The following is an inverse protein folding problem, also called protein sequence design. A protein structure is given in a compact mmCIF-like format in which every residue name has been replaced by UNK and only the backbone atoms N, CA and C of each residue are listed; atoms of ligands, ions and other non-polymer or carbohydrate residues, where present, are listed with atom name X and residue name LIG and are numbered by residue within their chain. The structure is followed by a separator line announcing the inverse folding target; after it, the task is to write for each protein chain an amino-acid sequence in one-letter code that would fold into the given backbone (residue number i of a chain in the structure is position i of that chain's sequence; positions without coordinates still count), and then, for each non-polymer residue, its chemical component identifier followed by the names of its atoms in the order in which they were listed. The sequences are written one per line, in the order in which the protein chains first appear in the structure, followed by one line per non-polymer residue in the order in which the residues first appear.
data_IF_071755411117
#
_entry.id   IF_071755411117
#
_cell.length_a   1.000
_cell.length_b   1.000
_cell.length_c   1.000
_cell.angle_alpha   90.00
_cell.angle_beta   90.00
_cell.angle_gamma   90.00
#
_symmetry.space_group_name_H-M   'P 1'
#
loop_
_entity.id
_entity.type
_entity.pdbx_description
1 polymer ?
#
# COMPACT_ATOMS: atom_id res chain seq x y z
N UNK A 1 4.43 -2.60 -19.78
CA UNK A 1 4.74 -3.58 -19.13
C UNK A 1 4.14 -4.68 -19.51
N UNK A 2 5.16 -6.02 -19.28
CA UNK A 2 4.54 -7.32 -20.12
C UNK A 2 5.29 -8.65 -19.23
N UNK A 3 4.59 -9.58 -19.32
CA UNK A 3 5.45 -11.23 -19.23
C UNK A 3 6.22 -10.97 -20.05
N UNK A 4 7.50 -11.64 -19.56
CA UNK A 4 8.77 -11.95 -20.07
C UNK A 4 8.92 -13.05 -21.19
N UNK A 5 7.75 -14.01 -21.34
CA UNK A 5 7.56 -14.81 -22.31
C UNK A 5 6.78 -14.63 -23.15
N UNK A 6 6.46 -13.07 -23.71
CA UNK A 6 6.17 -12.14 -24.82
C UNK A 6 6.75 -11.47 -25.32
N UNK A 7 7.91 -11.59 -25.46
CA UNK A 7 8.55 -10.79 -25.76
C UNK A 7 9.16 -10.55 -27.12
N UNK A 8 9.26 -11.88 -27.78
CA UNK A 8 9.36 -12.40 -28.99
C UNK A 8 8.06 -12.21 -29.77
N UNK A 9 7.07 -12.21 -29.13
CA UNK A 9 5.96 -12.09 -30.16
C UNK A 9 5.31 -10.77 -29.67
N UNK A 10 5.09 -9.89 -28.89
CA UNK A 10 4.53 -8.69 -28.68
C UNK A 10 5.29 -7.39 -28.60
N UNK A 11 6.57 -7.42 -27.94
CA UNK A 11 7.31 -6.27 -27.59
C UNK A 11 7.98 -6.25 -28.84
N UNK A 12 9.11 -7.18 -29.67
CA UNK A 12 9.49 -7.54 -30.37
C UNK A 12 8.90 -6.66 -32.43
N UNK A 13 7.17 -6.95 -31.93
CA UNK A 13 6.47 -6.71 -33.33
C UNK A 13 5.88 -5.42 -32.78
N UNK A 14 5.67 -4.75 -31.94
CA UNK A 14 5.73 -3.28 -31.85
C UNK A 14 6.91 -2.14 -31.76
N UNK A 15 8.22 -2.86 -31.69
CA UNK A 15 9.02 -1.82 -31.90
C UNK A 15 9.49 -2.10 -33.22
N UNK A 16 9.68 -2.92 -33.92
CA UNK A 16 9.17 -2.86 -35.40
C UNK A 16 8.16 -2.35 -36.59
N UNK A 17 6.88 -2.22 -36.19
CA UNK A 17 5.94 -1.66 -36.33
C UNK A 17 5.97 -0.36 -36.26
N UNK A 18 6.78 0.16 -35.31
CA UNK A 18 6.86 1.42 -34.72
C UNK A 18 7.47 2.13 -35.26
N UNK A 19 8.93 1.17 -35.97
CA UNK A 19 9.80 2.07 -36.35
C UNK A 19 9.47 2.27 -38.21
N UNK A 20 8.68 1.19 -38.60
CA UNK A 20 8.61 0.76 -40.04
C UNK A 20 7.49 2.12 -40.20
N UNK A 21 6.50 1.95 -39.85
CA UNK A 21 5.46 2.65 -39.80
C UNK A 21 5.01 4.12 -39.58
N UNK A 22 5.32 4.43 -38.17
CA UNK A 22 5.87 5.96 -37.49
C UNK A 22 6.84 6.19 -37.32
N UNK A 23 7.93 6.18 -37.78
CA UNK A 23 9.13 6.30 -37.78
C UNK A 23 9.84 6.17 -36.27
N UNK A 24 9.57 6.16 -35.33
CA UNK A 24 9.55 6.31 -34.17
C UNK A 24 9.96 5.10 -33.51
N UNK A 25 10.39 5.60 -32.24
CA UNK A 25 10.39 4.14 -30.73
C UNK A 25 9.07 4.10 -30.34
N UNK A 26 8.77 3.30 -30.14
CA UNK A 26 6.98 3.52 -29.37
C UNK A 26 7.12 3.39 -28.29
N UNK A 27 8.58 3.02 -27.27
CA UNK A 27 8.22 3.40 -25.77
C UNK A 27 10.06 3.50 -25.31
N UNK A 28 10.23 3.87 -24.64
CA UNK A 28 11.60 4.06 -23.76
C UNK A 28 12.25 3.07 -22.83
N UNK A 29 11.02 2.26 -22.28
CA UNK A 29 11.06 1.73 -21.19
C UNK A 29 10.41 0.64 -21.38
N UNK A 30 10.70 -0.78 -21.04
CA UNK A 30 10.06 -1.93 -21.45
C UNK A 30 10.33 -2.73 -19.62
N UNK A 31 8.99 -2.50 -19.39
CA UNK A 31 9.54 -3.11 -17.59
C UNK A 31 8.45 -4.80 -17.74
N UNK A 32 9.57 -6.20 -17.21
CA UNK A 32 9.39 -7.05 -17.64
C UNK A 32 8.59 -7.91 -16.02
N UNK A 33 7.56 -8.57 -16.23
CA UNK A 33 7.14 -8.83 -14.84
C UNK A 33 7.14 -10.65 -14.61
N UNK A 34 7.53 -11.22 -13.46
CA UNK A 34 7.13 -12.69 -13.84
C UNK A 34 5.72 -13.28 -14.03
N UNK A 35 5.67 -14.52 -14.24
CA UNK A 35 4.66 -14.73 -14.63
C UNK A 35 4.23 -15.56 -12.95
N UNK A 36 2.38 -15.57 -12.93
CA UNK A 36 2.14 -16.52 -11.37
C UNK A 36 2.10 -17.70 -11.73
N UNK A 37 2.30 -18.68 -10.48
CA UNK A 37 2.08 -20.48 -10.41
C UNK A 37 1.80 -20.65 -9.97
N UNK A 38 1.55 -21.88 -10.05
CA UNK A 38 0.73 -22.58 -8.80
C UNK A 38 1.30 -22.62 -7.59
N UNK A 39 0.53 -23.66 -6.39
CA UNK A 39 1.14 -23.94 -5.24
C UNK A 39 2.50 -24.60 -5.75
N UNK A 40 2.74 -25.21 -6.67
CA UNK A 40 3.90 -26.45 -6.86
C UNK A 40 4.91 -25.84 -7.58
N UNK A 41 4.71 -24.59 -8.20
CA UNK A 41 5.44 -24.03 -9.09
C UNK A 41 5.46 -23.79 -10.66
N UNK A 42 4.34 -24.62 -11.35
CA UNK A 42 3.85 -25.18 -12.36
C UNK A 42 3.50 -23.71 -12.80
N UNK A 43 3.70 -23.53 -14.44
CA UNK A 43 3.07 -22.22 -15.11
C UNK A 43 1.14 -22.99 -14.81
N UNK A 44 0.36 -21.90 -14.74
CA UNK A 44 -0.83 -22.24 -14.74
C UNK A 44 -1.74 -22.38 -16.06
N UNK A 45 -2.41 -23.07 -16.67
CA UNK A 45 -2.78 -23.43 -17.73
C UNK A 45 -4.60 -24.12 -17.94
N UNK A 46 -4.71 -23.17 -18.83
CA UNK A 46 -6.39 -24.20 -18.62
C UNK A 46 -6.28 -25.69 -18.91
N UNK A 47 -5.34 -26.15 -19.54
CA UNK A 47 -5.48 -27.62 -19.79
C UNK A 47 -5.13 -28.33 -18.66
N UNK A 48 -4.13 -28.04 -17.86
CA UNK A 48 -3.93 -28.62 -16.63
C UNK A 48 -5.01 -28.47 -15.20
N UNK A 49 -6.11 -27.82 -15.45
CA UNK A 49 -7.21 -27.11 -14.41
C UNK A 49 -6.83 -26.49 -13.76
N UNK A 50 -5.41 -26.20 -12.86
CA UNK A 50 -4.69 -25.49 -11.91
C UNK A 50 -4.06 -24.11 -12.29
N UNK A 51 -5.51 -23.34 -13.28
CA UNK A 51 -5.73 -21.92 -13.16
C UNK A 51 -6.83 -21.52 -11.73
N UNK A 52 -6.28 -20.06 -11.51
CA UNK A 52 -7.20 -19.73 -10.28
C UNK A 52 -8.07 -18.38 -10.79
N UNK A 53 -8.73 -18.29 -10.79
CA UNK A 53 -9.86 -17.36 -10.70
C UNK A 53 -9.57 -16.41 -10.20
N UNK A 54 -8.88 -14.92 -10.38
CA UNK A 54 -9.10 -13.54 -9.71
C UNK A 54 -9.82 -13.28 -9.32
N UNK A 55 -11.46 -13.80 -9.67
CA UNK A 55 -12.98 -12.94 -9.42
C UNK A 55 -13.39 -13.82 -8.36
N UNK A 56 -13.25 -15.01 -8.25
CA UNK A 56 -13.25 -15.99 -6.77
C UNK A 56 -12.44 -15.29 -5.52
N UNK A 57 -11.06 -15.25 -6.03
CA UNK A 57 -10.31 -14.50 -4.99
C UNK A 57 -10.64 -13.43 -4.45
N UNK A 58 -11.15 -12.66 -5.38
CA UNK A 58 -11.79 -11.05 -5.03
C UNK A 58 -12.84 -11.18 -4.05
N UNK A 59 -13.74 -12.23 -4.09
CA UNK A 59 -15.08 -12.18 -4.06
C UNK A 59 -14.53 -13.29 -1.74
N UNK A 60 -13.70 -13.63 -1.83
CA UNK A 60 -13.46 -14.13 -0.70
C UNK A 60 -12.56 -13.35 0.06
N UNK A 61 -11.31 -12.52 -0.47
CA UNK A 61 -10.20 -12.01 0.29
C UNK A 61 -10.37 -10.52 -0.02
N UNK A 62 -11.25 -9.96 -1.00
CA UNK A 62 -11.04 -8.49 -1.99
C UNK A 62 -10.17 -8.19 -2.82
N UNK A 63 -10.04 -7.07 -3.30
CA UNK A 63 -10.00 -7.11 -4.39
C UNK A 63 -8.27 -6.27 -3.71
N UNK A 64 -7.93 -5.22 -2.88
CA UNK A 64 -6.77 -4.87 -2.56
C UNK A 64 -5.81 -5.70 -1.98
N UNK A 65 -6.38 -6.76 -0.83
CA UNK A 65 -5.90 -8.23 -0.65
C UNK A 65 -4.96 -8.65 -1.82
N UNK A 66 -5.93 -9.19 -3.11
CA UNK A 66 -5.24 -9.57 -4.02
C UNK A 66 -4.19 -8.79 -4.98
N UNK A 67 -4.26 -7.78 -5.18
CA UNK A 67 -3.55 -6.46 -5.70
C UNK A 67 -2.01 -6.33 -4.68
N UNK A 68 -2.32 -6.17 -3.38
CA UNK A 68 -0.81 -6.30 -2.74
C UNK A 68 -0.07 -7.35 -2.84
N UNK A 69 -0.79 -8.74 -2.50
CA UNK A 69 -0.07 -10.02 -2.82
C UNK A 69 0.44 -10.28 -4.12
N UNK A 70 0.24 -9.69 -5.54
CA UNK A 70 0.52 -9.63 -6.56
C UNK A 70 1.66 -8.58 -6.85
N UNK A 71 2.05 -7.29 -6.29
CA UNK A 71 2.82 -6.34 -6.09
C UNK A 71 3.75 -6.85 -4.82
N UNK A 72 3.57 -7.49 -3.44
CA UNK A 72 4.64 -7.68 -2.29
C UNK A 72 5.06 -8.86 -2.78
N UNK A 73 6.94 -8.93 -2.98
CA UNK A 73 7.42 -9.58 -2.67
C UNK A 73 7.77 -10.32 -4.47
N UNK A 74 7.77 -9.05 -4.95
CA UNK A 74 8.22 -9.26 -6.88
C UNK A 74 9.34 -8.66 -6.67
N UNK A 75 10.10 -9.47 -7.80
CA UNK A 75 11.35 -9.00 -7.91
C UNK A 75 11.17 -9.18 -9.57
N UNK A 76 11.68 -8.03 -10.58
CA UNK A 76 11.70 -7.82 -11.58
C UNK A 76 11.99 -9.29 -12.99
N UNK A 77 11.13 -9.88 -13.47
CA UNK A 77 11.10 -11.32 -14.31
C UNK A 77 11.40 -12.54 -13.30
N UNK A 78 11.12 -12.19 -12.49
CA UNK A 78 10.63 -13.53 -11.35
C UNK A 78 9.70 -13.96 -11.17
N UNK A 79 9.07 -15.09 -11.56
CA UNK A 79 7.98 -15.67 -11.06
C UNK A 79 7.61 -16.36 -9.77
N UNK A 80 6.35 -15.84 -9.32
CA UNK A 80 5.51 -15.80 -7.96
C UNK A 80 4.83 -17.10 -7.88
N UNK A 81 5.01 -18.02 -6.65
CA UNK A 81 3.95 -19.07 -6.35
C UNK A 81 2.83 -18.08 -5.84
N UNK A 82 1.39 -18.71 -5.95
CA UNK A 82 0.65 -18.31 -5.75
C UNK A 82 0.29 -19.21 -4.71
N UNK A 83 -0.40 -18.34 -3.40
CA UNK A 83 -0.81 -18.96 -2.08
C UNK A 83 -1.90 -17.60 -1.49
N UNK A 84 -2.81 -19.05 -0.96
CA UNK A 84 -4.10 -18.53 -0.56
C UNK A 84 -3.74 -17.92 1.12
N UNK A 85 -2.75 -18.24 1.61
CA UNK A 85 -2.20 -17.65 3.09
C UNK A 85 -1.59 -16.54 2.70
N UNK A 86 -1.32 -16.06 1.61
CA UNK A 86 -0.51 -14.83 1.07
C UNK A 86 -1.42 -13.84 0.97
N UNK A 87 -2.59 -14.37 0.60
CA UNK A 87 -3.17 -13.16 -0.04
C UNK A 87 -4.13 -12.68 1.74
N UNK A 88 -4.69 -14.02 2.31
CA UNK A 88 -5.06 -13.58 3.61
C UNK A 88 -4.25 -12.69 4.74
N UNK A 89 -2.82 -12.85 4.70
CA UNK A 89 -2.22 -12.22 5.30
C UNK A 89 -2.08 -10.41 4.44
N UNK A 90 -2.35 -10.66 3.19
CA UNK A 90 -2.41 -8.91 2.48
C UNK A 90 -4.00 -8.50 3.24
N UNK A 91 -4.85 -9.59 3.01
CA UNK A 91 -6.20 -9.23 3.59
C UNK A 91 -5.87 -8.30 5.05
N UNK A 92 -5.25 -9.22 6.39
CA UNK A 92 -5.14 -8.98 8.06
C UNK A 92 -4.10 -7.87 7.10
N UNK A 93 -3.23 -7.07 6.76
CA UNK A 93 -2.70 -6.22 6.48
C UNK A 93 -3.67 -5.10 6.27
N UNK A 94 -4.69 -5.12 4.78
CA UNK A 94 -5.73 -3.79 4.81
C UNK A 94 -6.46 -3.86 6.09
N UNK A 95 -7.13 -4.86 6.88
CA UNK A 95 -7.87 -4.60 7.52
C UNK A 95 -7.06 -4.10 8.77
N UNK A 96 -5.64 -3.83 9.34
CA UNK A 96 -5.21 -3.23 9.88
C UNK A 96 -4.77 -1.89 9.66
N UNK A 97 -4.86 -1.56 8.08
CA UNK A 97 -4.58 0.06 8.23
C UNK A 97 -6.49 0.47 8.35
N UNK A 98 -7.18 -0.32 8.07
CA UNK A 98 -8.85 -0.23 8.13
C UNK A 98 -8.96 0.65 9.62
N UNK A 99 -8.29 -0.30 10.66
CA UNK A 99 -8.79 -0.18 12.15
C UNK A 99 -8.29 0.93 12.56
N UNK A 100 -6.69 1.13 11.87
CA UNK A 100 -5.70 2.50 12.37
C UNK A 100 -6.25 3.56 12.01
N UNK A 101 -7.26 3.66 11.42
CA UNK A 101 -7.78 5.00 10.22
C UNK A 101 -8.99 5.20 11.27
N UNK A 102 -9.66 4.55 11.53
CA UNK A 102 -10.76 4.43 12.25
C UNK A 102 -10.45 4.58 13.55
N UNK A 103 -9.73 4.12 14.28
CA UNK A 103 -9.01 4.28 15.68
C UNK A 103 -8.61 6.09 15.44
N UNK A 104 -8.38 6.38 14.39
CA UNK A 104 -8.10 8.03 14.18
C UNK A 104 -9.21 8.81 14.13
N UNK A 105 -9.77 8.43 13.41
CA UNK A 105 -11.20 9.66 13.00
C UNK A 105 -11.59 9.22 14.20
N UNK A 106 -12.30 8.04 15.10
CA UNK A 106 -12.70 8.53 16.55
C UNK A 106 -12.69 9.10 16.95
N UNK A 107 -11.14 9.39 16.61
CA UNK A 107 -10.69 10.44 18.08
C UNK A 107 -10.18 11.96 17.75
N UNK A 108 -10.82 12.09 16.68
CA UNK A 108 -10.95 13.31 16.05
C UNK A 108 -11.96 13.77 15.51
N UNK A 109 -12.93 13.40 15.17
CA UNK A 109 -14.21 13.68 15.42
C UNK A 109 -15.11 14.23 16.22
N UNK A 110 -15.83 15.40 15.85
CA UNK A 110 -16.47 16.70 16.81
C UNK A 110 -14.92 17.51 16.87
N UNK A 111 -14.07 17.73 16.79
CA UNK A 111 -13.01 18.22 17.18
C UNK A 111 -12.48 19.14 15.75
N UNK A 112 -12.06 20.55 15.98
CA UNK A 112 -11.27 21.50 14.88
C UNK A 112 -10.21 21.06 14.68
N UNK A 113 -10.20 20.30 14.14
CA UNK A 113 -8.79 19.88 13.33
C UNK A 113 -7.95 20.79 12.29
N UNK A 114 -7.31 21.46 12.73
CA UNK A 114 -6.12 22.75 11.49
C UNK A 114 -5.41 21.07 11.13
N UNK A 115 -5.15 21.66 9.66
CA UNK A 115 -4.23 20.66 8.98
C UNK A 115 -3.09 21.55 9.07
N UNK A 116 -2.20 22.20 9.96
CA UNK A 116 -0.49 22.37 10.67
C UNK A 116 0.03 21.96 11.28
N UNK A 117 0.90 21.94 11.44
CA UNK A 117 2.14 21.15 12.30
C UNK A 117 2.15 22.36 13.82
N UNK A 118 1.64 21.49 14.92
CA UNK A 118 1.66 21.73 15.73
C UNK A 118 3.12 22.68 15.97
N UNK A 119 3.22 23.72 17.02
CA UNK A 119 4.35 24.66 17.26
C UNK A 119 5.49 23.36 18.05
N UNK A 120 4.84 23.08 18.95
CA UNK A 120 5.93 21.79 19.92
C UNK A 120 4.83 20.61 19.45
N UNK A 121 6.97 19.46 19.34
CA UNK A 121 6.38 18.41 18.91
C UNK A 121 6.76 17.45 20.06
N UNK A 122 6.02 16.64 20.48
CA UNK A 122 7.09 15.50 21.71
C UNK A 122 8.02 15.00 20.96
N UNK A 123 8.65 13.80 21.06
CA UNK A 123 9.55 13.21 20.83
C UNK A 123 9.44 11.76 20.20
N UNK A 124 8.38 11.39 20.30
CA UNK A 124 7.36 10.14 19.58
C UNK A 124 7.17 10.75 18.19
N UNK A 125 6.46 11.89 18.34
CA UNK A 125 5.69 12.66 17.09
C UNK A 125 7.21 13.17 16.13
N UNK A 126 8.04 13.99 16.60
CA UNK A 126 9.37 14.20 15.45
C UNK A 126 10.23 12.76 15.05
N UNK A 127 10.20 11.42 16.46
CA UNK A 127 10.55 10.18 15.51
C UNK A 127 9.47 10.09 14.50
N UNK A 128 8.43 9.47 14.77
CA UNK A 128 7.50 9.18 13.43
C UNK A 128 7.44 9.99 12.03
N UNK A 129 7.94 11.36 12.55
CA UNK A 129 7.80 12.34 11.36
C UNK A 129 9.07 11.89 10.54
N UNK A 130 9.86 11.94 11.11
CA UNK A 130 11.22 11.19 10.73
C UNK A 130 11.51 10.23 10.33
N UNK A 131 10.86 9.35 10.44
CA UNK A 131 10.63 7.83 9.71
C UNK A 131 9.47 8.13 8.66
N UNK A 132 8.82 8.78 8.86
CA UNK A 132 7.87 8.68 8.08
C UNK A 132 8.56 9.24 6.59
N UNK A 133 9.11 9.87 6.79
CA UNK A 133 9.94 11.43 5.87
C UNK A 133 11.11 10.01 4.82
N UNK A 134 11.76 9.56 5.98
CA UNK A 134 12.87 8.78 5.66
C UNK A 134 12.07 7.66 4.33
N UNK A 135 10.73 6.86 4.93
CA UNK A 135 10.46 5.54 4.35
C UNK A 135 9.85 6.51 2.86
N UNK A 136 8.79 7.65 3.01
CA UNK A 136 8.65 8.16 1.66
C UNK A 136 9.59 8.15 0.57
N UNK A 137 10.57 9.27 1.33
CA UNK A 137 11.93 8.88 -0.12
C UNK A 137 12.65 8.00 -0.58
N UNK A 138 12.68 7.27 0.16
CA UNK A 138 13.21 5.76 0.11
C UNK A 138 11.86 4.99 -1.25
N UNK A 139 10.78 4.72 -0.69
CA UNK A 139 9.58 4.51 -1.19
C UNK A 139 9.56 4.94 -2.93
N UNK A 140 9.25 6.79 -2.85
CA UNK A 140 9.95 6.95 -4.43
C UNK A 140 10.94 6.77 -4.91
N UNK A 141 12.58 6.65 -4.15
CA UNK A 141 13.92 5.89 -5.30
C UNK A 141 13.61 4.55 -5.64
N UNK A 142 12.99 4.13 -4.89
CA UNK A 142 12.07 2.71 -5.56
C UNK A 142 11.17 2.47 -6.38
N UNK A 143 10.45 2.84 -6.58
CA UNK A 143 8.97 3.30 -7.81
C UNK A 143 10.19 4.09 -8.54
N UNK A 144 11.11 5.10 -8.68
CA UNK A 144 11.63 5.16 -9.75
C UNK A 144 12.82 4.20 -10.13
N UNK A 145 12.84 3.11 -9.52
CA UNK A 145 14.11 2.31 -10.15
C UNK A 145 13.04 1.02 -10.45
N UNK A 146 11.48 1.08 -10.40
CA UNK A 146 10.67 0.41 -10.80
C UNK A 146 10.75 -1.31 -9.81
N UNK A 147 11.46 -1.15 -8.71
CA UNK A 147 11.58 -1.47 -7.83
C UNK A 147 10.42 -2.10 -6.92
N UNK A 148 9.32 -2.18 -7.34
CA UNK A 148 7.57 -2.63 -6.57
C UNK A 148 7.71 -2.65 -5.35
N UNK A 149 8.27 -4.40 -5.75
CA UNK A 149 8.51 -5.32 -4.20
C UNK A 149 8.84 -4.70 -2.91
N UNK A 150 9.73 -3.59 -3.45
CA UNK A 150 10.83 -3.35 -2.53
C UNK A 150 10.26 -2.21 -1.95
N UNK A 151 9.46 -1.35 -2.70
CA UNK A 151 8.54 -0.20 -1.89
C UNK A 151 7.45 -0.51 -1.19
N UNK A 152 6.91 -1.53 -1.65
CA UNK A 152 6.05 -2.00 -0.95
C UNK A 152 5.99 -2.67 0.68
N UNK A 153 7.55 -3.41 0.58
CA UNK A 153 7.62 -3.96 1.77
C UNK A 153 7.81 -2.93 2.82
N UNK A 154 8.47 -1.86 2.06
CA UNK A 154 9.01 -0.63 3.29
C UNK A 154 7.94 -0.25 3.60
N UNK A 155 6.91 0.21 2.79
CA UNK A 155 5.42 0.77 3.07
C UNK A 155 5.06 -0.11 4.07
N UNK A 156 5.20 -1.95 4.19
CA UNK A 156 4.68 -2.45 4.63
C UNK A 156 5.06 -2.37 6.43
N UNK A 157 5.97 -2.08 6.54
CA UNK A 157 7.25 -2.62 7.61
C UNK A 157 6.80 -1.09 8.06
N UNK A 158 6.82 -0.21 8.05
CA UNK A 158 6.54 1.65 8.39
C UNK A 158 5.21 1.29 9.27
N UNK A 159 4.22 1.18 8.30
CA UNK A 159 2.68 1.08 9.04
C UNK A 159 2.41 0.25 9.88
N UNK A 160 2.97 -1.29 9.99
CA UNK A 160 2.87 -2.42 10.31
C UNK A 160 3.35 -2.25 11.97
N UNK A 161 4.60 -2.25 11.73
CA UNK A 161 6.24 -2.16 12.89
C UNK A 161 5.52 -0.66 13.56
N UNK A 162 6.43 0.46 13.05
CA UNK A 162 6.66 1.70 13.49
C UNK A 162 5.31 2.68 14.23
N UNK A 163 4.27 2.30 12.55
CA UNK A 163 3.12 3.16 12.84
C UNK A 163 1.95 2.47 13.66
N UNK A 164 1.64 1.33 13.37
CA UNK A 164 0.64 0.66 14.35
C UNK A 164 0.59 0.25 15.35
N UNK A 165 1.93 -0.33 15.36
CA UNK A 165 2.72 -1.36 16.82
C UNK A 165 3.21 -0.16 18.01
N UNK A 166 3.73 0.61 17.16
CA UNK A 166 4.60 1.08 18.46
C UNK A 166 3.78 3.06 18.31
N UNK A 167 3.75 3.71 17.60
CA UNK A 167 3.30 5.36 17.90
C UNK A 167 1.76 5.24 18.17
N UNK A 168 0.63 4.55 17.82
CA UNK A 168 -0.42 4.21 17.54
C UNK A 168 -0.75 3.89 19.29
N UNK A 169 0.25 2.77 19.85
CA UNK A 169 0.46 2.89 20.91
C UNK A 169 0.35 3.71 22.01
N UNK A 170 1.87 4.40 21.71
CA UNK A 170 2.11 5.45 22.43
C UNK A 170 1.15 6.43 22.38
N UNK A 171 0.37 6.82 21.73
CA UNK A 171 -0.68 7.91 21.56
C UNK A 171 -1.77 7.60 22.04
N UNK A 172 -2.36 6.31 22.20
CA UNK A 172 -3.07 5.79 23.37
C UNK A 172 -3.33 6.29 24.82
N UNK A 173 -1.85 5.91 25.43
CA UNK A 173 -1.56 6.66 26.51
C UNK A 173 -1.96 8.09 26.88
N UNK A 174 -1.34 8.97 25.64
CA UNK A 174 -1.71 10.51 26.08
C UNK A 174 -3.02 10.30 25.72
N UNK A 175 -3.78 9.93 24.61
CA UNK A 175 -5.26 10.17 24.73
C UNK A 175 -5.97 9.79 25.89
N UNK A 176 -5.72 8.98 26.65
CA UNK A 176 -6.24 8.60 27.60
C UNK A 176 -6.03 8.94 29.10
N UNK A 177 -4.65 9.39 29.35
CA UNK A 177 -3.81 10.66 30.19
C UNK A 177 -5.57 11.49 30.76
N UNK A 178 -5.90 11.67 31.80
CA UNK A 178 -6.47 12.90 32.20
C UNK A 178 -6.06 13.91 32.85
N UNK A 179 -4.49 13.55 32.57
CA UNK A 179 -3.27 15.06 33.15
C UNK A 179 -3.31 16.34 32.17
N UNK A 180 -4.15 17.03 32.82
CA UNK A 180 -4.06 18.42 32.16
C UNK A 180 -2.64 18.81 32.30
N UNK A 181 -1.89 18.22 33.27
CA UNK A 181 -0.15 18.72 33.54
C UNK A 181 0.99 18.30 32.34
N UNK A 182 0.56 16.69 31.83
CA UNK A 182 1.39 16.33 30.27
C UNK A 182 1.18 17.21 28.88
N UNK A 183 -0.06 17.88 29.06
CA UNK A 183 -0.40 18.54 28.63
C UNK A 183 -0.20 20.30 28.23
N UNK A 184 0.50 20.52 29.73
CA UNK A 184 0.67 21.83 30.12
C UNK A 184 2.38 22.57 29.45
N UNK A 185 2.82 21.73 28.82
CA UNK A 185 4.37 22.36 28.40
C UNK A 185 4.44 22.11 27.13
N UNK A 186 3.04 21.74 26.18
CA UNK A 186 3.00 22.17 25.05
C UNK A 186 1.55 22.83 24.91
N UNK A 187 1.49 24.07 24.80
CA UNK A 187 0.41 24.50 23.94
C UNK A 187 -0.53 24.14 23.18
N UNK A 188 0.10 23.35 22.57
CA UNK A 188 -0.40 22.66 21.34
C UNK A 188 -1.62 20.92 22.08
N UNK A 189 -2.57 20.99 22.02
CA UNK A 189 -3.85 19.98 22.86
C UNK A 189 -2.97 18.51 22.28
N UNK A 190 -2.99 17.38 23.22
CA UNK A 190 -2.29 16.34 23.05
C UNK A 190 -2.77 15.28 22.53
N UNK A 191 -3.71 15.60 21.63
CA UNK A 191 -4.97 15.42 20.53
C UNK A 191 -4.39 15.53 19.16
N UNK A 192 -3.33 16.67 18.65
CA UNK A 192 -2.46 17.07 17.77
C UNK A 192 -1.51 15.89 17.27
N UNK A 193 -1.29 15.20 18.19
CA UNK A 193 -0.35 14.03 17.49
C UNK A 193 -1.07 13.56 15.91
N UNK A 194 -2.48 12.97 16.48
CA UNK A 194 -3.24 12.38 15.63
C UNK A 194 -3.44 13.28 14.22
N UNK A 195 -3.17 14.31 14.30
CA UNK A 195 -4.35 15.61 13.08
C UNK A 195 -2.90 14.73 11.73
N UNK A 196 -1.91 14.46 11.34
CA UNK A 196 -1.06 13.74 10.90
C UNK A 196 -1.22 12.90 9.98
N UNK A 197 -2.59 12.14 10.36
CA UNK A 197 -2.98 10.87 9.89
C UNK A 197 -4.14 11.02 9.25
N UNK A 198 -4.34 12.30 8.67
CA UNK A 198 -5.69 12.50 7.88
C UNK A 198 -4.57 12.40 6.62
N UNK A 199 -5.51 11.39 5.87
CA UNK A 199 -4.85 11.45 4.52
C UNK A 199 -5.67 12.09 3.53
N UNK A 200 -4.46 12.60 3.06
CA UNK A 200 -4.25 13.16 1.53
C UNK A 200 -4.92 12.32 0.50
N UNK A 201 -5.41 11.73 0.67
CA UNK A 201 -5.61 10.88 -0.26
C UNK A 201 -7.20 10.90 -0.88
N UNK A 202 -8.04 11.72 0.03
CA UNK A 202 -9.17 12.20 -0.67
C UNK A 202 -9.74 13.16 -1.54
N UNK A 203 -8.61 13.90 -2.32
CA UNK A 203 -8.57 14.47 -3.11
C UNK A 203 -7.86 14.23 -4.45
N UNK A 204 -7.58 12.83 -4.25
CA UNK A 204 -7.30 12.31 -5.90
C UNK A 204 -7.99 11.31 -6.28
N UNK A 205 -9.10 10.37 -5.21
CA UNK A 205 -9.39 9.10 -5.47
C UNK A 205 -11.09 9.67 -6.44
N UNK A 206 -11.13 9.61 -7.15
CA UNK A 206 -12.60 9.92 -7.94
C UNK A 206 -13.57 8.56 -7.67
N UNK A 207 -12.80 7.55 -7.32
CA UNK A 207 -13.50 6.31 -7.10
C UNK A 207 -14.56 6.37 -5.69
N UNK A 208 -16.05 6.16 -6.60
CA UNK A 208 -16.91 5.99 -5.48
C UNK A 208 -17.04 4.63 -4.36
N UNK A 209 -16.86 4.84 -3.49
CA UNK A 209 -17.11 3.63 -2.07
C UNK A 209 -18.37 2.57 -2.74
N UNK A 210 -18.55 1.44 -3.08
CA UNK A 210 -19.14 0.32 -3.26
C UNK A 210 -20.17 0.43 -1.93
N UNK A 211 -21.39 0.80 -2.35
CA UNK A 211 -22.77 1.12 -1.27
C UNK A 211 -22.68 -0.37 -1.06
N UNK A 212 -22.49 -0.47 0.30
CA UNK A 212 -23.28 -2.11 1.12
C UNK A 212 -24.71 -2.18 0.68
N UNK A 213 -25.19 -2.87 -0.12
CA UNK A 213 -26.20 -3.49 -0.36
C UNK A 213 -26.31 -4.43 0.71
N UNK A 214 -27.23 -3.66 2.01
CA UNK A 214 -27.95 -4.70 3.08
C UNK A 214 -28.84 -5.57 2.22
N UNK A 215 -28.32 -6.97 2.05
CA UNK A 215 -29.41 -8.28 1.81
C UNK A 215 -30.21 -8.84 2.75
N UNK A 216 -31.38 -8.43 2.72
CA UNK A 216 -32.29 -8.71 3.65
C UNK A 216 -32.33 -10.92 3.76
#
# INVERSE_FOLDING_TARGET
VTGYDIIFFWVARMIFSGLEHMKEVPFKTVFFHGLVRDAQGRKMSKSLGNGIDPLEVIAQYGADALRFTLVTGISPGNDTRFSTERVEASRNFANKLWNASRFILMNIEGKDVKNELPAHLATEDKWILSAFNRVAKEVNENLEKFELGIAAQKLYDFLWDQFCDWFIEIAKIRLTSDDEQAAGDTSGNPKGSLRWCRPRWKRSCSCPLPRQTSAR
#
